data_IF_816023427705
#
_entry.id   IF_816023427705
#
_cell.length_a   1.000
_cell.length_b   1.000
_cell.length_c   1.000
_cell.angle_alpha   90.00
_cell.angle_beta   90.00
_cell.angle_gamma   90.00
#
_symmetry.space_group_name_H-M   'P 1'
#
loop_
_entity.id
_entity.type
_entity.pdbx_description
1 polymer ?
#
# COMPACT_ATOMS: atom_id res chain seq x y z
N UNK A 1 9.73 31.95 -16.82
CA UNK A 1 9.09 31.48 -18.26
C UNK A 1 7.76 30.37 -17.14
N UNK A 2 6.95 30.90 -18.02
CA UNK A 2 5.84 30.08 -17.36
C UNK A 2 5.19 28.65 -17.99
N UNK A 3 4.95 27.65 -16.90
CA UNK A 3 5.18 26.32 -17.94
C UNK A 3 3.62 26.56 -18.38
N UNK A 4 3.19 25.91 -19.45
CA UNK A 4 2.20 25.67 -20.38
C UNK A 4 1.31 24.73 -19.53
N UNK A 5 -0.62 25.34 -19.38
CA UNK A 5 -1.30 24.50 -18.59
C UNK A 5 -1.36 23.14 -18.99
N UNK A 6 -0.78 22.72 -20.23
CA UNK A 6 -0.87 21.38 -20.54
C UNK A 6 0.41 20.29 -19.88
N UNK A 7 1.15 20.93 -19.42
CA UNK A 7 2.44 20.32 -18.68
C UNK A 7 2.53 20.91 -17.35
N UNK A 8 1.54 21.13 -16.89
CA UNK A 8 1.03 21.96 -15.04
C UNK A 8 1.34 20.33 -14.38
N UNK A 9 0.28 19.12 -15.19
CA UNK A 9 0.79 17.94 -14.54
C UNK A 9 1.33 17.10 -15.01
N UNK A 10 2.28 16.75 -14.13
CA UNK A 10 3.74 15.60 -14.68
C UNK A 10 3.19 14.58 -15.26
N UNK A 11 1.83 13.91 -15.20
CA UNK A 11 1.75 12.64 -15.76
C UNK A 11 1.50 13.18 -17.64
N UNK A 12 1.09 14.14 -17.82
CA UNK A 12 0.99 14.20 -18.96
C UNK A 12 1.76 14.79 -20.03
N UNK A 13 3.11 15.02 -19.14
CA UNK A 13 4.39 15.56 -19.93
C UNK A 13 4.49 14.56 -21.06
N UNK A 14 4.67 13.47 -20.81
CA UNK A 14 5.20 12.57 -21.70
C UNK A 14 4.14 12.30 -23.05
N UNK A 15 3.05 12.37 -22.82
CA UNK A 15 1.75 12.39 -23.83
C UNK A 15 1.71 13.45 -24.84
N UNK A 16 2.42 14.33 -24.30
CA UNK A 16 2.41 15.88 -24.78
C UNK A 16 3.58 15.66 -25.51
N UNK A 17 5.00 15.26 -25.43
CA UNK A 17 6.31 15.52 -25.98
C UNK A 17 6.33 14.33 -27.12
N UNK A 18 4.98 13.07 -26.97
CA UNK A 18 5.19 12.17 -27.85
C UNK A 18 4.28 13.01 -28.71
N UNK A 19 2.81 13.54 -28.82
CA UNK A 19 2.55 14.65 -29.37
C UNK A 19 3.25 15.33 -30.06
N UNK A 20 3.87 16.32 -29.79
CA UNK A 20 4.39 17.52 -30.39
C UNK A 20 5.50 16.89 -31.09
N UNK A 21 6.24 16.07 -30.69
CA UNK A 21 7.80 15.54 -31.05
C UNK A 21 7.63 14.77 -31.88
N UNK A 22 6.77 13.58 -32.29
CA UNK A 22 6.82 12.19 -33.11
C UNK A 22 5.73 12.43 -34.13
N UNK A 23 6.35 11.72 -35.37
CA UNK A 23 5.59 11.38 -36.73
C UNK A 23 4.15 10.48 -35.89
N UNK A 24 3.25 10.89 -37.02
CA UNK A 24 1.33 10.02 -36.71
C UNK A 24 2.05 8.26 -35.98
N UNK A 25 2.89 7.57 -37.17
CA UNK A 25 3.25 6.56 -36.72
C UNK A 25 3.57 6.16 -35.61
N UNK A 26 4.89 6.81 -35.11
CA UNK A 26 5.30 6.56 -34.09
C UNK A 26 4.33 6.37 -32.91
N UNK A 27 3.94 8.29 -33.32
CA UNK A 27 2.78 8.31 -31.90
C UNK A 27 1.89 7.31 -31.54
N UNK A 28 1.00 6.51 -32.62
CA UNK A 28 0.33 5.63 -32.26
C UNK A 28 0.86 3.97 -32.07
N UNK A 29 1.96 3.78 -32.47
CA UNK A 29 2.80 3.14 -31.55
C UNK A 29 3.38 2.77 -30.56
N UNK A 30 3.66 4.25 -30.23
CA UNK A 30 4.19 4.36 -28.61
C UNK A 30 2.80 4.49 -27.71
N UNK A 31 1.69 4.83 -27.82
CA UNK A 31 0.28 4.88 -27.25
C UNK A 31 0.05 3.46 -27.14
N UNK A 32 0.23 2.80 -28.35
CA UNK A 32 -0.06 1.31 -27.75
C UNK A 32 0.93 0.60 -26.89
N UNK A 33 2.02 0.89 -27.03
CA UNK A 33 2.92 0.58 -26.32
C UNK A 33 2.68 0.98 -24.66
N UNK A 34 2.24 2.44 -24.83
CA UNK A 34 1.87 2.63 -23.09
C UNK A 34 0.72 2.18 -22.37
N UNK A 35 -0.56 1.94 -22.86
CA UNK A 35 -1.27 0.75 -23.03
C UNK A 35 -0.58 -0.29 -22.41
N UNK A 36 -0.06 -1.34 -23.50
CA UNK A 36 -0.46 -2.40 -23.36
C UNK A 36 0.99 -2.55 -22.06
N UNK A 37 1.81 -1.49 -21.75
CA UNK A 37 2.75 -1.65 -20.54
C UNK A 37 1.96 -1.39 -19.21
N UNK A 38 1.00 -0.58 -19.17
CA UNK A 38 -0.45 -0.41 -18.23
C UNK A 38 -0.73 -1.47 -17.83
N UNK A 39 -1.25 -2.31 -18.77
CA UNK A 39 -2.16 -3.41 -18.90
C UNK A 39 -1.05 -4.56 -17.89
N UNK A 40 -0.37 -4.78 -18.63
CA UNK A 40 0.79 -5.90 -17.78
C UNK A 40 0.90 -5.69 -16.63
N UNK A 41 1.09 -4.72 -16.33
CA UNK A 41 1.31 -3.94 -14.39
C UNK A 41 0.09 -4.32 -13.52
N UNK A 42 -0.88 -3.92 -14.43
CA UNK A 42 -2.10 -4.26 -13.49
C UNK A 42 -2.74 -5.84 -13.02
N UNK A 43 -2.57 -6.59 -14.41
CA UNK A 43 -2.38 -8.01 -14.61
C UNK A 43 -1.90 -8.66 -13.39
N UNK A 44 -0.46 -8.07 -13.23
CA UNK A 44 0.38 -8.85 -12.48
C UNK A 44 -0.12 -8.29 -11.09
N UNK A 45 -1.00 -7.18 -10.97
CA UNK A 45 -0.62 -6.67 -9.57
C UNK A 45 -1.94 -7.26 -8.74
N UNK A 46 -2.50 -7.09 -10.17
CA UNK A 46 -4.04 -7.53 -9.70
C UNK A 46 -4.19 -9.31 -9.27
N UNK A 47 -3.48 -9.85 -9.90
CA UNK A 47 -3.55 -11.50 -9.71
C UNK A 47 -2.52 -11.32 -8.51
N UNK A 48 -1.11 -11.00 -8.23
CA UNK A 48 -0.80 -11.15 -7.01
C UNK A 48 -1.38 -10.47 -5.60
N UNK A 49 -1.98 -9.58 -5.73
CA UNK A 49 -3.30 -9.21 -4.51
C UNK A 49 -4.35 -10.76 -4.37
N UNK A 50 -5.13 -10.70 -5.67
CA UNK A 50 -5.81 -12.14 -5.30
C UNK A 50 -5.28 -13.14 -5.05
N UNK A 51 -3.65 -13.89 -5.36
CA UNK A 51 -3.32 -14.48 -4.75
C UNK A 51 -2.94 -14.81 -3.39
N UNK A 52 -2.42 -13.51 -3.10
CA UNK A 52 -1.95 -13.47 -1.60
C UNK A 52 -3.37 -13.16 -0.65
N UNK A 53 -4.72 -12.52 -1.25
CA UNK A 53 -5.54 -12.76 -0.35
C UNK A 53 -6.14 -14.15 -0.35
N UNK A 54 -6.03 -14.80 -1.37
CA UNK A 54 -6.72 -16.18 -1.26
C UNK A 54 -5.93 -17.12 -0.68
N UNK A 55 -4.64 -17.45 -0.45
CA UNK A 55 -3.57 -18.23 -0.19
C UNK A 55 -3.57 -17.90 1.44
N UNK A 56 -3.49 -16.43 1.74
CA UNK A 56 -3.04 -16.00 3.40
C UNK A 56 -4.02 -15.71 4.07
N UNK A 57 -5.21 -15.12 3.56
CA UNK A 57 -6.63 -15.16 4.40
C UNK A 57 -7.46 -16.13 4.14
N UNK A 58 -7.84 -16.57 3.17
CA UNK A 58 -8.40 -17.85 2.77
C UNK A 58 -8.50 -18.69 3.25
N UNK A 59 -7.24 -19.39 2.50
CA UNK A 59 -6.97 -20.59 2.78
C UNK A 59 -6.67 -21.49 3.86
N UNK A 60 -6.39 -20.69 5.02
CA UNK A 60 -6.04 -21.11 6.50
C UNK A 60 -7.84 -21.55 6.98
N UNK A 61 -8.88 -20.75 6.67
CA UNK A 61 -9.88 -20.85 6.82
C UNK A 61 -10.57 -21.65 6.24
N UNK A 62 -10.62 -22.14 4.77
CA UNK A 62 -11.28 -22.50 3.99
C UNK A 62 -10.51 -24.08 3.91
N UNK A 63 -9.26 -24.34 3.82
CA UNK A 63 -8.68 -25.75 4.28
C UNK A 63 -9.42 -26.64 5.36
N UNK A 64 -9.55 -25.90 6.60
CA UNK A 64 -10.61 -26.27 7.43
C UNK A 64 -11.90 -26.90 6.95
N UNK A 65 -12.56 -26.08 5.83
CA UNK A 65 -13.35 -26.64 5.53
C UNK A 65 -13.74 -27.26 3.90
N UNK A 66 -12.26 -28.13 3.55
CA UNK A 66 -12.21 -28.78 2.69
C UNK A 66 -12.74 -28.64 1.01
N UNK A 67 -12.45 -27.19 0.61
CA UNK A 67 -12.97 -26.44 -0.61
C UNK A 67 -12.46 -27.69 -1.54
N UNK A 68 -12.77 -28.16 -2.90
CA UNK A 68 -12.60 -28.30 -3.79
C UNK A 68 -11.42 -27.17 -4.70
N UNK A 69 -10.27 -27.95 -5.25
CA UNK A 69 -9.69 -26.51 -5.52
C UNK A 69 -10.02 -25.92 -7.00
N UNK A 70 -11.17 -26.16 -7.77
CA UNK A 70 -11.92 -25.14 -8.82
C UNK A 70 -12.48 -24.23 -7.59
N UNK A 71 -13.22 -24.62 -6.97
CA UNK A 71 -14.08 -23.42 -6.09
C UNK A 71 -12.99 -22.41 -5.93
N UNK A 72 -11.86 -22.71 -4.95
CA UNK A 72 -10.85 -21.72 -4.34
C UNK A 72 -9.73 -21.28 -5.87
N UNK A 73 -9.93 -21.77 -6.55
CA UNK A 73 -9.45 -20.70 -7.66
C UNK A 73 -10.32 -20.02 -8.71
N UNK A 74 -11.96 -20.40 -8.85
CA UNK A 74 -12.72 -19.55 -8.91
C UNK A 74 -12.66 -18.34 -8.09
N UNK A 75 -12.89 -18.28 -6.64
CA UNK A 75 -12.86 -17.52 -5.72
C UNK A 75 -11.70 -16.40 -5.95
N UNK A 76 -10.12 -16.88 -5.83
CA UNK A 76 -8.99 -15.95 -6.38
C UNK A 76 -9.88 -14.90 -7.37
N UNK A 77 -9.73 -15.82 -8.76
CA UNK A 77 -10.36 -15.13 -9.72
C UNK A 77 -11.74 -13.92 -9.28
N UNK A 78 -12.49 -14.06 -8.88
CA UNK A 78 -13.27 -13.32 -8.14
C UNK A 78 -13.18 -11.76 -7.52
N UNK A 79 -11.56 -12.44 -6.64
CA UNK A 79 -10.74 -11.63 -5.82
C UNK A 79 -10.17 -10.56 -6.73
N UNK A 80 -9.57 -11.22 -7.58
CA UNK A 80 -8.95 -10.46 -8.36
C UNK A 80 -10.15 -9.00 -9.06
N UNK A 81 -11.03 -10.17 -10.22
CA UNK A 81 -11.97 -8.63 -10.77
C UNK A 81 -12.30 -8.17 -9.26
N UNK A 82 -12.77 -8.02 -8.40
CA UNK A 82 -12.65 -7.78 -7.24
C UNK A 82 -12.13 -5.94 -7.02
N UNK A 83 -10.62 -7.07 -6.64
CA UNK A 83 -9.35 -5.70 -6.28
C UNK A 83 -9.56 -4.80 -7.65
N UNK A 84 -9.49 -4.82 -9.00
CA UNK A 84 -9.22 -4.40 -9.99
C UNK A 84 -10.65 -2.98 -10.22
N UNK A 85 -11.55 -3.57 -9.51
CA UNK A 85 -12.61 -2.70 -9.22
C UNK A 85 -12.93 -1.67 -8.45
N UNK A 86 -12.42 -2.58 -7.41
CA UNK A 86 -12.11 -1.12 -6.08
C UNK A 86 -10.93 -0.25 -6.71
N UNK A 87 -9.78 -0.48 -7.06
CA UNK A 87 -8.61 0.06 -7.67
C UNK A 87 -9.23 0.82 -8.76
N UNK A 88 -10.24 0.65 -9.42
CA UNK A 88 -10.88 1.44 -10.18
C UNK A 88 -11.56 3.00 -9.97
N UNK A 89 -12.39 2.52 -8.87
CA UNK A 89 -13.73 2.76 -8.19
C UNK A 89 -12.75 4.23 -7.92
N UNK A 90 -11.58 3.68 -7.15
CA UNK A 90 -10.42 4.50 -6.25
C UNK A 90 -9.90 5.42 -7.13
N UNK A 91 -9.58 5.31 -8.32
CA UNK A 91 -8.55 6.29 -9.74
C UNK A 91 -10.12 7.14 -10.29
N UNK A 92 -10.91 6.69 -9.84
CA UNK A 92 -11.95 7.78 -10.18
C UNK A 92 -12.07 8.96 -9.57
N UNK A 93 -11.92 8.85 -8.33
CA UNK A 93 -11.49 9.52 -6.89
C UNK A 93 -10.51 10.51 -6.71
N UNK A 94 -9.19 9.60 -7.33
CA UNK A 94 -8.06 10.41 -7.30
C UNK A 94 -7.60 11.28 -8.11
N UNK A 95 -7.28 12.72 -7.57
CA UNK A 95 -7.26 14.21 -8.64
C UNK A 95 -4.96 13.90 -9.06
N UNK A 96 -4.65 13.12 -7.99
CA UNK A 96 -2.80 13.24 -7.92
C UNK A 96 -2.48 12.06 -7.76
N UNK A 97 -1.48 11.92 -8.99
CA UNK A 97 -0.85 10.16 -9.16
C UNK A 97 0.25 10.26 -7.46
N UNK A 98 0.59 11.48 -7.33
CA UNK A 98 1.82 11.98 -6.39
C UNK A 98 1.21 11.46 -5.08
N UNK A 99 -0.25 11.76 -4.81
CA UNK A 99 -1.01 11.53 -3.23
C UNK A 99 -0.78 9.93 -3.08
N UNK A 100 -1.15 9.12 -4.55
CA UNK A 100 -1.44 7.83 -4.94
C UNK A 100 -0.10 7.45 -4.41
N UNK A 101 0.89 7.61 -4.98
CA UNK A 101 2.19 7.08 -4.96
C UNK A 101 2.50 7.50 -3.36
N UNK A 102 2.85 8.20 -2.84
CA UNK A 102 3.44 8.46 -1.14
C UNK A 102 2.40 7.49 -0.63
N UNK A 103 1.10 7.75 -0.58
CA UNK A 103 0.24 6.80 0.33
C UNK A 103 0.60 5.66 0.37
N UNK A 104 0.89 4.79 -1.19
CA UNK A 104 1.11 3.59 -1.34
C UNK A 104 2.24 3.15 -0.58
N UNK A 105 3.55 4.35 -1.07
CA UNK A 105 5.01 3.73 -0.47
C UNK A 105 4.70 4.06 1.02
N UNK A 106 4.12 5.15 1.87
CA UNK A 106 3.84 4.75 3.73
C UNK A 106 3.27 3.99 3.93
N UNK A 107 2.10 3.23 3.38
CA UNK A 107 1.63 2.18 3.68
C UNK A 107 2.53 1.11 3.86
N UNK A 108 3.20 0.66 2.56
CA UNK A 108 4.34 -0.16 2.16
C UNK A 108 5.41 -0.15 3.57
N UNK A 109 5.70 1.00 3.75
CA UNK A 109 6.99 1.42 4.59
C UNK A 109 6.75 1.22 6.10
N UNK A 110 5.34 1.53 6.16
CA UNK A 110 5.13 1.03 7.98
C UNK A 110 4.52 0.19 8.28
N UNK A 111 4.32 -0.66 7.10
CA UNK A 111 3.87 -1.95 7.55
C UNK A 111 4.72 -3.65 7.12
N UNK A 112 5.79 -3.26 6.50
CA UNK A 112 6.17 -3.96 5.85
C UNK A 112 7.28 -4.03 6.47
N UNK A 113 8.11 -2.75 6.92
CA UNK A 113 9.84 -2.35 7.52
C UNK A 113 9.45 -3.35 9.42
N UNK A 114 8.75 -2.80 10.23
CA UNK A 114 9.01 -3.90 11.34
C UNK A 114 8.99 -5.33 10.99
N UNK A 115 8.05 -5.95 10.21
CA UNK A 115 7.95 -7.34 10.13
C UNK A 115 9.25 -8.09 9.71
N UNK A 116 10.15 -7.47 8.72
CA UNK A 116 11.18 -7.40 8.11
C UNK A 116 12.39 -7.76 9.07
N UNK A 117 12.45 -6.29 9.80
CA UNK A 117 13.50 -6.31 11.05
C UNK A 117 13.15 -7.52 11.94
N UNK A 118 12.08 -7.80 12.03
CA UNK A 118 11.61 -8.84 13.25
C UNK A 118 12.12 -10.53 12.36
N UNK A 119 12.26 -10.37 11.29
CA UNK A 119 12.43 -11.64 10.86
C UNK A 119 14.40 -11.96 11.00
N UNK A 120 15.08 -11.30 11.27
CA UNK A 120 16.04 -11.40 11.95
C UNK A 120 16.72 -11.09 12.81
N UNK A 121 15.22 -11.17 13.81
CA UNK A 121 15.58 -11.09 15.37
C UNK A 121 15.02 -12.44 16.16
N UNK A 122 15.84 -13.29 16.92
CA UNK A 122 15.46 -14.18 17.57
C UNK A 122 14.75 -14.74 18.88
N UNK A 123 14.02 -13.90 18.50
CA UNK A 123 12.66 -13.75 19.97
C UNK A 123 11.57 -12.66 18.98
N UNK A 124 11.41 -12.60 18.31
CA UNK A 124 9.82 -11.93 17.87
C UNK A 124 8.49 -13.18 17.43
N UNK A 125 7.76 -12.73 18.57
CA UNK A 125 6.54 -13.28 18.52
C UNK A 125 5.14 -13.00 17.76
N UNK A 126 4.52 -14.03 16.73
CA UNK A 126 3.55 -13.45 15.47
C UNK A 126 3.01 -12.35 16.37
N UNK A 127 2.43 -12.01 17.43
CA UNK A 127 1.55 -11.14 18.23
C UNK A 127 2.35 -10.06 17.92
N UNK A 128 3.17 -9.77 17.95
CA UNK A 128 4.32 -8.18 18.30
C UNK A 128 4.21 -8.14 16.58
N UNK A 129 4.76 -8.96 15.47
CA UNK A 129 4.58 -8.33 14.69
C UNK A 129 3.06 -8.32 13.75
N UNK A 130 1.99 -8.78 13.83
CA UNK A 130 1.07 -8.59 13.55
C UNK A 130 0.17 -7.00 14.22
N UNK A 131 0.02 -6.77 15.27
CA UNK A 131 -0.02 -5.53 15.77
C UNK A 131 0.84 -4.48 15.19
N UNK A 132 2.00 -4.94 15.07
CA UNK A 132 2.99 -3.20 14.32
C UNK A 132 2.55 -3.23 13.32
N UNK A 133 2.56 -4.48 12.13
CA UNK A 133 1.14 -4.29 11.05
C UNK A 133 0.34 -3.84 10.90
N UNK A 134 -0.91 -4.18 11.72
CA UNK A 134 -2.02 -3.08 12.22
C UNK A 134 -2.00 -1.87 12.56
N UNK A 135 -0.74 -1.72 13.81
CA UNK A 135 -0.95 -0.44 14.14
C UNK A 135 -0.08 0.26 13.42
N UNK A 136 1.19 0.28 12.35
CA UNK A 136 1.51 1.01 11.20
C UNK A 136 0.25 1.15 9.84
N UNK A 137 -0.44 0.65 9.17
CA UNK A 137 -1.32 0.35 8.33
C UNK A 137 -2.50 1.80 8.94
N UNK A 138 -3.08 1.42 10.42
CA UNK A 138 -4.32 2.15 10.68
C UNK A 138 -3.52 3.61 10.96
N UNK A 139 -2.25 3.40 11.73
CA UNK A 139 -1.98 4.53 11.87
C UNK A 139 -1.35 5.90 10.82
N UNK A 140 -0.94 4.39 9.83
CA UNK A 140 -0.54 5.87 8.15
C UNK A 140 -2.19 6.27 7.80
N UNK A 141 -3.28 5.64 7.63
CA UNK A 141 -4.26 6.15 7.42
C UNK A 141 -5.07 6.91 8.10
N UNK A 142 -4.97 6.90 9.29
CA UNK A 142 -5.50 7.72 10.44
C UNK A 142 -4.27 8.96 10.42
N UNK A 143 -3.13 8.94 10.04
CA UNK A 143 -2.44 10.23 9.89
C UNK A 143 -2.63 11.00 8.68
N UNK A 144 -2.73 10.40 7.51
CA UNK A 144 -3.52 10.50 6.49
C UNK A 144 -4.40 11.98 6.67
N UNK A 145 -5.26 11.23 6.79
CA UNK A 145 -6.93 11.32 7.12
C UNK A 145 -6.80 13.03 8.14
N UNK A 146 -5.94 13.18 8.89
CA UNK A 146 -5.42 14.32 10.04
C UNK A 146 -4.74 15.21 8.99
N UNK A 147 -3.54 14.91 8.38
CA UNK A 147 -2.92 15.57 7.73
C UNK A 147 -4.02 16.29 6.60
N UNK A 148 -4.90 15.81 5.87
CA UNK A 148 -5.33 16.03 4.89
C UNK A 148 -6.60 17.15 5.52
N UNK A 149 -6.74 17.10 6.85
CA UNK A 149 -7.52 17.75 7.23
C UNK A 149 -6.74 19.24 7.92
N UNK A 150 -5.28 18.98 7.98
CA UNK A 150 -4.57 20.03 8.83
C UNK A 150 -4.16 19.81 10.16
N UNK A 151 -4.77 18.83 11.13
CA UNK A 151 -5.01 18.97 12.01
C UNK A 151 -3.24 18.75 12.65
N UNK A 152 -2.86 17.39 11.76
CA UNK A 152 -1.13 17.34 12.37
C UNK A 152 -0.29 18.51 11.79
N UNK A 153 -0.35 19.01 10.62
CA UNK A 153 0.50 20.55 10.16
C UNK A 153 0.54 21.61 11.66
N UNK A 154 -0.31 21.59 12.44
CA UNK A 154 -0.44 22.18 13.84
C UNK A 154 0.52 21.44 15.16
N UNK A 155 0.83 20.31 14.98
CA UNK A 155 1.45 19.54 16.07
C UNK A 155 3.10 19.27 15.36
N UNK A 156 3.40 19.20 13.97
CA UNK A 156 4.10 18.81 13.66
C UNK A 156 5.38 19.91 13.39
N UNK A 157 6.57 19.66 13.33
CA UNK A 157 7.89 20.55 13.02
C UNK A 157 7.60 21.08 12.05
N UNK A 158 7.96 22.74 11.47
CA UNK A 158 7.44 23.36 10.21
C UNK A 158 8.66 22.65 8.94
N UNK A 159 9.32 22.07 9.05
CA UNK A 159 10.14 21.60 8.48
C UNK A 159 9.53 20.19 7.53
N UNK A 160 8.58 19.52 8.46
CA UNK A 160 8.16 18.17 8.05
C UNK A 160 6.39 18.97 7.81
N UNK A 161 6.11 19.32 8.04
CA UNK A 161 4.43 19.91 7.83
C UNK A 161 4.65 20.55 6.20
N UNK A 162 6.02 20.82 5.83
CA UNK A 162 6.57 21.45 4.77
C UNK A 162 6.12 20.50 3.81
N UNK A 163 6.49 19.25 4.15
CA UNK A 163 6.79 18.50 2.86
C UNK A 163 5.43 17.28 2.88
N UNK A 164 4.48 17.65 3.65
CA UNK A 164 3.23 17.12 3.48
C UNK A 164 3.19 15.15 3.75
N UNK A 165 4.28 15.02 3.89
CA UNK A 165 5.00 13.44 4.37
C UNK A 165 4.59 13.13 5.84
N UNK A 166 4.20 13.89 6.68
CA UNK A 166 4.34 13.68 8.15
C UNK A 166 3.71 12.56 8.75
N UNK A 167 2.22 12.02 8.01
CA UNK A 167 1.68 10.66 8.05
C UNK A 167 2.14 9.93 8.01
N UNK A 168 3.70 9.48 6.99
CA UNK A 168 4.80 8.05 7.27
C UNK A 168 5.52 7.97 8.61
N UNK A 169 5.67 8.85 9.20
CA UNK A 169 6.82 9.30 10.31
C UNK A 169 5.73 8.75 11.37
N UNK A 170 4.23 9.69 11.46
CA UNK A 170 3.34 8.58 12.51
C UNK A 170 2.95 7.34 12.50
N UNK A 171 2.69 6.91 11.31
CA UNK A 171 2.09 5.47 11.10
C UNK A 171 3.69 4.80 11.44
N UNK A 172 4.71 4.66 10.96
CA UNK A 172 5.94 4.33 11.71
C UNK A 172 6.22 3.68 13.12
N UNK A 173 5.93 5.21 13.66
CA UNK A 173 5.88 5.50 15.33
C UNK A 173 5.05 4.41 15.71
N UNK A 174 3.73 4.47 15.25
CA UNK A 174 2.29 3.79 15.99
C UNK A 174 2.96 1.87 15.53
N UNK A 175 3.52 1.72 14.56
CA UNK A 175 3.69 0.47 14.32
C UNK A 175 5.29 -0.07 15.33
N UNK A 176 6.05 0.92 15.57
CA UNK A 176 6.95 0.70 16.48
C UNK A 176 6.54 0.43 18.02
N UNK A 177 6.11 1.72 18.36
CA UNK A 177 5.04 1.37 19.76
C UNK A 177 4.31 0.19 20.03
N UNK A 178 3.64 -0.11 19.03
CA UNK A 178 2.64 -1.37 18.99
C UNK A 178 3.63 -2.74 18.81
N UNK A 179 4.77 -2.72 17.96
CA UNK A 179 6.01 -3.84 18.36
C UNK A 179 6.38 -4.05 19.92
N UNK A 180 6.46 -2.65 20.25
CA UNK A 180 6.97 -2.70 21.86
C UNK A 180 6.24 -3.44 22.78
N UNK A 181 5.03 -2.46 22.71
CA UNK A 181 3.76 -2.78 22.87
C UNK A 181 3.97 -4.80 23.12
N UNK A 182 3.40 -5.17 21.92
CA UNK A 182 3.12 -6.73 22.14
C UNK A 182 4.35 -7.50 22.68
N UNK A 183 5.50 -6.92 22.61
CA UNK A 183 7.20 -7.09 23.48
C UNK A 183 6.87 -7.53 24.91
N UNK A 184 6.49 -6.44 25.17
CA UNK A 184 5.74 -6.71 26.71
C UNK A 184 4.94 -7.73 27.59
N UNK A 185 3.64 -7.68 26.16
CA UNK A 185 2.53 -8.49 27.19
C UNK A 185 3.40 -9.66 26.94
N UNK A 186 3.67 -10.33 26.08
CA UNK A 186 4.01 -12.23 26.27
C UNK A 186 5.56 -12.25 27.27
N UNK A 187 6.26 -11.24 27.88
CA UNK A 187 7.33 -11.68 28.76
C UNK A 187 6.51 -11.54 29.75
N UNK A 188 5.34 -11.20 30.27
CA UNK A 188 4.73 -11.82 31.41
C UNK A 188 3.94 -12.78 32.12
N UNK A 189 3.50 -13.51 30.76
CA UNK A 189 3.37 -14.67 30.58
C UNK A 189 4.00 -16.48 30.44
N UNK A 190 5.59 -15.82 30.25
CA UNK A 190 6.82 -16.89 30.36
C UNK A 190 7.05 -16.51 31.62
N UNK A 191 6.80 -15.79 32.77
CA UNK A 191 7.14 -15.42 33.77
C UNK A 191 6.58 -16.32 34.50
N UNK A 192 5.13 -16.87 34.59
CA UNK A 192 4.60 -18.08 35.88
C UNK A 192 5.19 -19.03 35.73
N UNK A 193 6.49 -19.81 36.68
CA UNK A 193 6.60 -20.61 37.04
C UNK A 193 5.21 -21.77 37.13
N UNK A 194 5.23 -22.72 36.32
CA UNK A 194 4.42 -23.45 36.95
C UNK A 194 4.49 -24.01 38.68
N UNK A 195 3.47 -23.96 39.42
CA UNK A 195 3.09 -24.95 40.48
C UNK A 195 2.82 -26.07 40.50
#
# INVERSE_FOLDING_TARGET
GEIPVNLQDGALIFNALMRDYTPDWLNVLLGIGLVAAAMSTVDTCGNVVALSFSYDMLEPHLSRKQWPAQKLANLARWMSVAAIFVALVYALFTESLWDIFYLSSGILTTTVFIPVVAAFRPRTTARQTNLAILAGFLGTLIGYFLESRGFLADIEPQWLAETQLGYILFGLFCSIAAFWLGGRGDRETVAQPEN
#
